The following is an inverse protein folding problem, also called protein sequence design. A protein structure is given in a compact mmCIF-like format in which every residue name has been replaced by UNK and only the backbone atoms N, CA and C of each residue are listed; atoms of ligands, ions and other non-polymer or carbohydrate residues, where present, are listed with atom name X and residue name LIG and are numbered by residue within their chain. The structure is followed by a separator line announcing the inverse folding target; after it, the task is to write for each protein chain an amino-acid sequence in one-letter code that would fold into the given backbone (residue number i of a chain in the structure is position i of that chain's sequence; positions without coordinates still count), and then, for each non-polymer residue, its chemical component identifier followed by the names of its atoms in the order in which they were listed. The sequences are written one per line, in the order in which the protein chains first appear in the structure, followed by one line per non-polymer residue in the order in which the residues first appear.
data_IF_038109133125
#
_entry.id   IF_038109133125
#
_cell.length_a   1.000
_cell.length_b   1.000
_cell.length_c   1.000
_cell.angle_alpha   90.00
_cell.angle_beta   90.00
_cell.angle_gamma   90.00
#
_symmetry.space_group_name_H-M   'P 1'
#
loop_
_entity.id
_entity.type
_entity.pdbx_description
1 polymer ?
#
# COMPACT_ATOMS: atom_id res chain seq x y z
N UNK A 1 6.99 2.07 -11.07
CA UNK A 1 6.02 3.14 -11.43
C UNK A 1 5.61 4.39 -11.51
N UNK A 2 5.90 4.92 -12.92
CA UNK A 2 5.51 6.19 -13.18
C UNK A 2 3.41 6.43 -13.74
N UNK A 3 2.93 6.63 -12.97
CA UNK A 3 1.72 7.20 -13.51
C UNK A 3 1.31 8.60 -13.03
N UNK A 4 1.12 8.27 -11.63
CA UNK A 4 0.47 8.86 -10.67
C UNK A 4 0.66 10.42 -9.77
N UNK A 5 2.12 9.81 -9.52
CA UNK A 5 2.84 10.69 -8.11
C UNK A 5 3.37 11.77 -8.85
N UNK A 6 3.53 11.38 -10.12
CA UNK A 6 3.81 12.75 -11.54
C UNK A 6 2.92 13.72 -11.67
N UNK A 7 1.80 13.37 -11.59
CA UNK A 7 0.99 14.23 -12.43
C UNK A 7 -0.14 14.62 -11.11
N UNK A 8 -0.05 14.41 -9.67
CA UNK A 8 -0.81 14.84 -8.66
C UNK A 8 -0.08 14.62 -7.27
N UNK A 9 0.27 15.61 -6.51
CA UNK A 9 0.82 15.27 -4.90
C UNK A 9 -0.59 14.28 -4.31
N UNK A 10 0.28 13.70 -3.51
CA UNK A 10 -0.24 13.09 -2.27
C UNK A 10 0.16 13.38 -1.23
N UNK A 11 -0.57 12.88 0.02
CA UNK A 11 -0.41 13.41 1.66
C UNK A 11 0.42 12.28 1.97
N UNK A 12 2.14 13.12 2.20
CA UNK A 12 2.86 12.45 2.94
C UNK A 12 3.14 12.33 4.65
N UNK A 13 1.62 11.35 5.00
CA UNK A 13 1.81 11.38 6.81
C UNK A 13 2.65 10.13 6.97
N UNK A 14 2.60 9.08 7.85
CA UNK A 14 3.48 8.20 8.34
C UNK A 14 2.80 7.14 7.88
N UNK A 15 1.16 6.90 7.40
CA UNK A 15 0.70 5.63 6.58
C UNK A 15 1.36 5.84 5.45
N UNK A 16 1.65 6.73 4.31
CA UNK A 16 2.39 6.52 3.26
C UNK A 16 3.40 6.44 3.35
N UNK A 17 4.37 7.10 4.42
CA UNK A 17 5.81 6.70 4.87
C UNK A 17 5.72 4.87 4.97
N UNK A 18 4.68 4.66 5.93
CA UNK A 18 4.59 3.07 5.90
C UNK A 18 4.13 1.98 4.34
N UNK A 19 3.77 3.34 3.53
CA UNK A 19 3.52 1.89 2.41
C UNK A 19 2.11 1.74 2.85
N UNK A 20 1.28 1.87 3.76
CA UNK A 20 -0.01 1.69 3.50
C UNK A 20 -1.33 2.15 3.26
N UNK A 21 -1.24 3.45 2.98
CA UNK A 21 -2.33 4.56 2.53
C UNK A 21 -1.24 5.64 1.16
N UNK A 22 -2.19 6.02 0.57
CA UNK A 22 -2.25 7.24 0.14
C UNK A 22 -2.96 8.07 -0.59
N UNK A 23 -3.34 9.55 -0.42
CA UNK A 23 -4.51 10.28 -0.35
C UNK A 23 -4.11 11.15 -1.16
N UNK A 24 -4.31 11.33 -2.37
CA UNK A 24 -4.62 12.08 -3.39
C UNK A 24 -5.14 13.28 -3.28
N UNK A 25 -5.25 14.28 -2.51
CA UNK A 25 -6.89 15.18 -2.28
C UNK A 25 -7.30 15.96 -3.41
N UNK A 26 -6.54 16.29 -4.53
CA UNK A 26 -6.67 17.19 -5.16
C UNK A 26 -7.63 16.68 -6.70
N UNK A 27 -7.41 15.15 -6.95
CA UNK A 27 -8.14 14.42 -7.84
C UNK A 27 -9.70 13.64 -6.47
N UNK A 28 -9.44 13.63 -5.64
CA UNK A 28 -10.12 13.13 -4.52
C UNK A 28 -10.52 11.19 -4.65
N UNK A 29 -9.07 10.82 -4.19
CA UNK A 29 -8.59 9.28 -4.57
C UNK A 29 -7.87 9.33 -3.17
N UNK A 30 -8.29 8.02 -2.76
CA UNK A 30 -7.27 7.22 -1.93
C UNK A 30 -7.14 6.10 -1.61
N UNK A 31 -6.27 5.38 -1.97
CA UNK A 31 -5.78 3.97 -2.02
C UNK A 31 -4.98 3.81 -0.84
N UNK A 32 -5.43 2.12 -0.37
CA UNK A 32 -5.58 1.47 1.30
C UNK A 32 -4.47 -0.08 0.62
N UNK A 33 -3.71 -0.48 1.97
CA UNK A 33 -3.90 -1.65 1.87
C UNK A 33 -3.36 -2.10 3.60
N UNK A 34 -3.85 -3.50 4.25
CA UNK A 34 -3.46 -3.58 5.73
C UNK A 34 -1.69 -3.61 5.87
N UNK A 35 -0.55 -3.81 5.22
CA UNK A 35 0.54 -3.94 4.98
C UNK A 35 1.43 -3.60 3.72
N UNK A 36 2.81 -2.97 3.93
CA UNK A 36 3.47 -2.98 2.42
C UNK A 36 4.34 -4.32 2.34
N UNK A 37 4.11 -4.92 1.70
CA UNK A 37 5.00 -6.12 0.78
C UNK A 37 6.09 -5.93 0.40
N UNK A 38 7.50 -5.77 0.74
CA UNK A 38 8.55 -4.90 0.29
C UNK A 38 9.23 -6.17 -0.78
N UNK A 39 10.60 -5.74 -1.67
CA UNK A 39 11.13 -6.91 -1.97
C UNK A 39 12.20 -7.38 -0.99
N UNK A 40 12.59 -6.73 -0.11
CA UNK A 40 13.46 -7.09 0.91
C UNK A 40 12.95 -8.15 1.59
N UNK A 41 10.97 -7.82 2.13
CA UNK A 41 10.69 -8.54 2.59
C UNK A 41 9.97 -10.12 2.39
N UNK A 42 10.04 -9.76 1.06
CA UNK A 42 10.13 -11.26 -0.28
C UNK A 42 10.89 -12.17 -0.11
N UNK A 43 11.91 -11.41 -0.10
CA UNK A 43 13.15 -12.12 0.03
C UNK A 43 13.78 -12.89 1.06
N UNK A 44 13.04 -11.93 2.41
CA UNK A 44 13.54 -12.68 4.25
C UNK A 44 13.58 -13.96 4.02
N UNK A 45 14.33 -14.55 5.28
CA UNK A 45 14.06 -15.59 5.69
C UNK A 45 12.95 -16.06 6.22
N UNK A 46 12.18 -14.92 7.42
CA UNK A 46 11.03 -14.97 7.79
C UNK A 46 10.17 -15.47 6.86
N UNK A 47 9.88 -15.23 5.31
CA UNK A 47 8.81 -15.13 4.63
C UNK A 47 9.17 -16.62 3.92
N UNK A 48 10.22 -17.23 3.87
CA UNK A 48 10.68 -18.33 3.18
C UNK A 48 10.77 -19.65 3.89
N UNK A 49 10.83 -19.00 5.49
CA UNK A 49 10.99 -20.57 6.65
C UNK A 49 9.94 -20.68 7.34
N UNK A 50 8.93 -19.45 7.66
CA UNK A 50 8.38 -19.23 8.82
C UNK A 50 6.65 -19.13 7.92
N UNK A 51 6.77 -19.09 6.85
CA UNK A 51 5.22 -18.58 6.33
C UNK A 51 4.95 -19.76 5.30
N UNK A 52 4.11 -20.71 5.71
CA UNK A 52 3.38 -21.58 5.26
C UNK A 52 3.07 -20.96 3.09
N UNK A 53 3.19 -21.89 2.55
CA UNK A 53 2.41 -21.62 1.17
C UNK A 53 1.10 -20.84 0.78
N UNK A 54 0.01 -20.91 1.75
CA UNK A 54 -0.98 -20.60 1.51
C UNK A 54 -0.79 -18.74 2.19
N UNK A 55 0.13 -19.37 3.62
CA UNK A 55 0.16 -17.36 3.98
C UNK A 55 1.27 -16.73 3.28
N UNK A 56 2.11 -17.18 2.58
CA UNK A 56 2.56 -16.70 1.19
C UNK A 56 2.20 -16.23 0.54
N UNK A 57 1.00 -16.56 0.07
CA UNK A 57 0.46 -16.55 -1.32
C UNK A 57 -0.96 -15.37 -1.29
N UNK A 58 -1.44 -15.16 0.75
CA UNK A 58 -1.78 -14.09 1.38
C UNK A 58 -0.88 -13.00 1.60
N UNK A 59 0.13 -12.98 1.52
CA UNK A 59 0.84 -11.92 2.21
C UNK A 59 1.01 -11.12 0.33
N UNK A 60 1.13 -12.36 -0.88
CA UNK A 60 1.60 -11.48 -1.73
C UNK A 60 0.47 -10.69 -2.43
N UNK A 61 -0.61 -10.53 -1.58
CA UNK A 61 -1.66 -10.02 -2.11
C UNK A 61 -1.65 -8.28 -1.84
N UNK A 62 -0.54 -8.27 -1.00
CA UNK A 62 -0.38 -7.23 -0.01
C UNK A 62 1.02 -6.21 -1.31
N UNK A 63 1.19 -7.21 -2.13
CA UNK A 63 2.01 -6.05 -3.38
C UNK A 63 0.90 -5.31 -3.85
N UNK A 64 -0.29 -5.29 -4.17
CA UNK A 64 -1.36 -4.33 -4.44
C UNK A 64 -2.24 -3.91 -3.74
N UNK A 65 -2.45 -2.71 -3.70
CA UNK A 65 -3.81 -2.11 -2.46
C UNK A 65 -5.20 -3.01 -2.82
N UNK A 66 -5.70 -2.92 -1.88
CA UNK A 66 -7.20 -3.51 -1.50
C UNK A 66 -8.27 -2.65 -1.71
N UNK A 67 -7.87 -1.51 -1.67
CA UNK A 67 -8.91 -0.61 -0.92
C UNK A 67 -8.77 0.65 -2.24
N UNK A 68 -9.77 1.43 -3.06
CA UNK A 68 -9.21 2.42 -3.94
C UNK A 68 -10.98 3.28 -2.85
N UNK A 69 -10.49 4.53 -2.77
CA UNK A 69 -12.21 4.92 -1.76
C UNK A 69 -12.00 6.34 -2.36
N UNK A 70 -13.16 6.95 -2.70
CA UNK A 70 -13.08 8.78 -3.19
C UNK A 70 -13.15 9.27 -1.34
N UNK A 71 -11.88 10.42 -1.53
CA UNK A 71 -11.15 10.77 -0.56
C UNK A 71 -12.10 12.44 -0.56
N UNK A 72 -13.22 12.09 0.47
CA UNK A 72 -14.03 13.45 0.85
C UNK A 72 -13.70 14.10 1.80
N UNK A 73 -13.56 15.50 1.93
CA UNK A 73 -13.18 16.51 2.63
C UNK A 73 -14.04 16.14 3.66
N UNK A 74 -13.34 15.92 4.91
CA UNK A 74 -13.68 15.57 6.74
C UNK A 74 -14.22 14.21 7.32
N UNK A 75 -13.99 12.99 5.93
CA UNK A 75 -13.94 11.81 6.50
C UNK A 75 -12.23 11.72 6.77
N UNK A 76 -12.00 11.03 7.44
CA UNK A 76 -10.92 10.63 8.60
C UNK A 76 -10.80 9.24 8.72
#
# INVERSE_FOLDING_TARGET
MSSMDEKTSYIRDDEAKMGVCYTFKDIQLSFWRPSALTEDKLKSEEFSTELNPENQEYEKRNLYFRTVAIASSGYY
#
